data_IF_310420956320
#
_entry.id   IF_310420956320
#
_cell.length_a   1.000
_cell.length_b   1.000
_cell.length_c   1.000
_cell.angle_alpha   90.00
_cell.angle_beta   90.00
_cell.angle_gamma   90.00
#
_symmetry.space_group_name_H-M   'P 1'
#
loop_
_entity.id
_entity.type
_entity.pdbx_description
1 polymer ?
#
# COMPACT_ATOMS: atom_id res chain seq x y z
N UNK A 1 -11.02 -37.44 45.82
CA UNK A 1 -9.52 -36.64 45.42
C UNK A 1 -8.64 -37.37 44.77
N UNK A 2 -8.58 -37.50 43.45
CA UNK A 2 -7.85 -37.76 42.60
C UNK A 2 -7.17 -36.62 41.58
N UNK A 3 -5.55 -37.07 41.63
CA UNK A 3 -4.73 -36.64 40.98
C UNK A 3 -4.43 -36.44 40.15
N UNK A 4 -3.94 -35.34 39.39
CA UNK A 4 -3.86 -35.52 37.76
C UNK A 4 -2.39 -36.34 37.35
N UNK A 5 -2.29 -36.94 36.24
CA UNK A 5 -1.13 -38.00 35.53
C UNK A 5 -0.98 -36.40 35.19
N UNK A 6 0.54 -36.01 34.90
CA UNK A 6 1.00 -35.60 33.78
C UNK A 6 1.78 -36.71 33.01
N UNK A 7 1.68 -36.22 31.48
CA UNK A 7 1.76 -37.06 30.29
C UNK A 7 2.63 -35.90 29.84
N UNK A 8 4.15 -36.15 29.78
CA UNK A 8 5.15 -35.97 28.79
C UNK A 8 5.60 -36.15 27.76
N UNK A 9 5.61 -36.05 26.82
CA UNK A 9 5.43 -36.22 25.11
C UNK A 9 6.73 -36.22 24.68
N UNK A 10 7.87 -36.81 24.27
CA UNK A 10 9.02 -37.08 24.24
C UNK A 10 8.65 -35.79 22.20
N UNK A 11 9.82 -35.03 21.94
CA UNK A 11 9.89 -34.50 20.92
C UNK A 11 10.94 -35.68 19.80
N UNK A 12 9.93 -35.63 18.88
CA UNK A 12 10.76 -36.51 17.82
C UNK A 12 10.53 -35.54 16.26
N UNK A 13 11.84 -35.42 15.52
CA UNK A 13 11.66 -34.51 15.04
C UNK A 13 11.17 -35.06 13.43
N UNK A 14 10.73 -34.26 12.56
CA UNK A 14 10.08 -35.15 10.98
C UNK A 14 9.33 -34.03 10.36
N UNK A 15 9.75 -34.08 8.83
CA UNK A 15 9.24 -32.53 8.19
C UNK A 15 7.84 -32.95 8.24
N UNK A 16 7.34 -32.05 7.54
CA UNK A 16 6.22 -31.50 6.88
C UNK A 16 4.83 -32.31 7.49
N UNK A 17 4.11 -31.24 8.06
CA UNK A 17 2.56 -31.64 7.75
C UNK A 17 1.91 -30.23 8.00
N UNK A 18 1.01 -29.70 6.87
CA UNK A 18 0.03 -28.80 7.16
C UNK A 18 -1.22 -30.06 7.59
N UNK A 19 -2.16 -29.12 8.91
CA UNK A 19 -3.44 -29.24 8.58
C UNK A 19 -3.60 -30.27 10.16
N UNK A 20 -3.53 -29.98 11.26
CA UNK A 20 -4.22 -30.33 11.84
C UNK A 20 -6.06 -29.65 12.34
N UNK A 21 -7.23 -29.90 11.61
CA UNK A 21 -8.38 -29.70 11.16
C UNK A 21 -8.96 -30.26 13.07
N UNK A 22 -9.39 -29.13 13.86
CA UNK A 22 -10.33 -29.06 15.01
C UNK A 22 -11.31 -30.06 14.06
N UNK A 23 -11.42 -31.03 14.96
CA UNK A 23 -13.04 -31.92 14.70
C UNK A 23 -13.30 -32.14 16.01
N UNK A 24 -14.67 -31.06 16.17
CA UNK A 24 -15.38 -30.94 17.59
C UNK A 24 -16.21 -31.95 17.17
N UNK A 25 -16.66 -33.18 18.03
CA UNK A 25 -17.20 -34.53 18.62
C UNK A 25 -18.23 -33.67 18.73
N UNK A 26 -19.38 -33.45 18.30
CA UNK A 26 -21.12 -33.87 18.74
C UNK A 26 -21.52 -35.46 19.18
N UNK A 27 -21.52 -35.24 20.88
CA UNK A 27 -22.36 -36.40 20.90
C UNK A 27 -23.76 -36.58 20.78
N UNK A 28 -23.80 -37.81 20.02
CA UNK A 28 -25.13 -37.91 19.23
C UNK A 28 -26.00 -38.86 20.48
N UNK A 29 -27.52 -38.15 20.61
CA UNK A 29 -28.41 -38.49 21.32
C UNK A 29 -29.55 -39.07 20.09
N UNK A 30 -30.28 -40.58 20.60
CA UNK A 30 -30.99 -41.22 19.64
C UNK A 30 -32.48 -40.88 19.93
N UNK A 31 -32.87 -39.95 19.12
CA UNK A 31 -34.38 -40.42 19.03
C UNK A 31 -35.37 -39.47 18.05
N UNK A 32 -35.83 -39.85 17.11
CA UNK A 32 -36.87 -39.22 16.43
C UNK A 32 -36.68 -39.12 14.79
N UNK A 33 -37.84 -39.89 14.14
CA UNK A 33 -38.60 -39.72 12.94
C UNK A 33 -38.38 -38.54 12.13
N UNK A 34 -37.48 -37.99 11.24
CA UNK A 34 -38.03 -37.19 10.47
C UNK A 34 -37.23 -36.87 9.48
N UNK A 35 -37.28 -37.02 8.30
CA UNK A 35 -37.09 -36.43 6.70
C UNK A 35 -35.61 -35.93 6.21
N UNK A 36 -35.51 -35.69 4.97
CA UNK A 36 -34.01 -36.12 4.17
C UNK A 36 -33.62 -34.65 4.12
N UNK A 37 -33.52 -34.02 4.98
CA UNK A 37 -32.79 -33.03 5.21
C UNK A 37 -31.06 -32.86 4.90
N UNK A 38 -30.75 -33.87 5.72
CA UNK A 38 -29.14 -34.79 5.91
C UNK A 38 -28.24 -34.53 4.23
N UNK A 39 -28.93 -34.95 2.99
CA UNK A 39 -27.86 -34.47 1.90
C UNK A 39 -28.04 -33.08 1.66
N UNK A 40 -28.64 -32.01 1.74
CA UNK A 40 -28.10 -30.45 1.25
C UNK A 40 -27.41 -29.82 1.84
N UNK A 41 -26.91 -30.14 3.03
CA UNK A 41 -25.68 -29.40 4.13
C UNK A 41 -24.66 -30.20 3.83
N UNK A 42 -24.31 -31.54 2.93
CA UNK A 42 -23.16 -32.39 3.20
C UNK A 42 -22.88 -31.73 1.99
N UNK A 43 -23.79 -31.40 0.59
CA UNK A 43 -23.50 -30.61 -0.46
C UNK A 43 -22.91 -29.25 -0.17
N UNK A 44 -23.80 -28.21 0.86
CA UNK A 44 -23.33 -26.98 0.98
C UNK A 44 -21.91 -26.97 1.38
N UNK A 45 -21.50 -27.80 2.47
CA UNK A 45 -20.18 -27.91 3.11
C UNK A 45 -19.17 -28.11 1.78
N UNK A 46 -19.60 -29.66 1.72
CA UNK A 46 -18.49 -29.77 0.33
C UNK A 46 -18.62 -28.63 -0.92
N UNK A 47 -19.33 -27.62 -1.39
CA UNK A 47 -19.45 -26.85 -2.33
C UNK A 47 -18.28 -25.74 -1.59
N UNK A 48 -18.89 -25.30 -0.15
CA UNK A 48 -17.69 -23.94 0.54
C UNK A 48 -16.41 -24.53 0.73
N UNK A 49 -16.11 -25.83 1.01
CA UNK A 49 -14.65 -26.15 0.62
C UNK A 49 -14.41 -26.46 -0.37
N UNK A 50 -15.09 -26.79 -1.96
CA UNK A 50 -14.45 -26.90 -3.16
C UNK A 50 -14.11 -25.37 -3.49
N UNK A 51 -15.36 -24.37 -3.01
CA UNK A 51 -14.91 -22.63 -3.06
C UNK A 51 -13.35 -22.15 -2.48
N UNK A 52 -13.62 -22.52 -0.85
CA UNK A 52 -11.99 -22.34 -0.63
C UNK A 52 -10.83 -22.86 -0.72
N UNK A 53 -10.62 -23.84 -1.92
CA UNK A 53 -9.75 -24.47 -2.59
C UNK A 53 -9.14 -23.83 -3.61
N UNK A 54 -10.29 -23.06 -4.46
CA UNK A 54 -9.90 -22.31 -5.27
C UNK A 54 -9.18 -21.09 -5.56
N UNK A 55 -9.51 -20.35 -4.06
CA UNK A 55 -8.81 -19.01 -3.64
C UNK A 55 -7.23 -19.20 -3.25
N UNK A 56 -6.39 -20.49 -3.79
CA UNK A 56 -5.64 -20.29 -3.61
C UNK A 56 -4.50 -20.36 -5.37
N UNK A 57 -4.91 -18.75 -5.85
CA UNK A 57 -3.89 -18.63 -6.48
C UNK A 57 -2.75 -18.05 -5.86
N UNK A 58 -1.54 -18.80 -6.63
CA UNK A 58 -0.32 -19.09 -5.87
C UNK A 58 -0.08 -17.38 -6.00
N UNK A 59 0.68 -16.52 -5.24
CA UNK A 59 1.04 -15.47 -5.11
C UNK A 59 2.35 -15.99 -5.49
N UNK A 60 3.37 -14.32 -6.36
CA UNK A 60 4.55 -14.59 -6.63
C UNK A 60 5.66 -14.92 -6.05
N UNK A 61 5.90 -16.20 -4.95
CA UNK A 61 7.29 -16.45 -3.80
C UNK A 61 8.12 -16.62 -4.69
N UNK A 62 8.66 -17.29 -5.82
CA UNK A 62 9.99 -17.64 -5.97
C UNK A 62 9.93 -17.46 -7.72
N UNK A 63 11.42 -16.93 -8.18
CA UNK A 63 11.35 -17.04 -9.61
C UNK A 63 10.72 -15.57 -10.81
N UNK A 64 9.53 -15.21 -9.99
CA UNK A 64 8.61 -13.93 -10.53
C UNK A 64 9.83 -12.89 -10.91
N UNK A 65 11.07 -12.58 -10.16
CA UNK A 65 11.69 -11.48 -10.29
C UNK A 65 13.38 -11.90 -10.93
N UNK A 66 13.22 -12.82 -11.53
CA UNK A 66 14.05 -13.23 -12.19
C UNK A 66 14.44 -12.30 -13.92
N UNK A 67 15.48 -11.81 -14.16
CA UNK A 67 15.70 -11.17 -15.11
C UNK A 67 15.79 -11.58 -16.55
N UNK A 68 14.88 -11.12 -17.59
CA UNK A 68 14.72 -11.51 -18.70
C UNK A 68 15.24 -10.66 -19.44
N UNK A 69 15.79 -10.58 -20.37
CA UNK A 69 17.15 -10.38 -21.54
C UNK A 69 15.89 -9.89 -22.44
N UNK A 70 15.52 -10.49 -23.15
CA UNK A 70 14.18 -9.55 -24.29
C UNK A 70 13.47 -8.98 -23.60
N UNK A 71 12.84 -7.62 -24.45
CA UNK A 71 12.40 -6.24 -24.53
C UNK A 71 11.62 -6.33 -26.04
N UNK A 72 10.38 -6.45 -25.88
CA UNK A 72 9.42 -6.79 -27.00
C UNK A 72 9.46 -5.20 -27.86
N UNK A 73 9.06 -5.01 -29.15
CA UNK A 73 8.70 -3.44 -29.32
C UNK A 73 7.30 -3.27 -28.60
N UNK A 74 7.59 -1.44 -27.79
CA UNK A 74 6.82 -1.14 -27.17
C UNK A 74 6.67 -1.04 -25.67
N UNK A 75 7.53 -2.12 -25.15
CA UNK A 75 7.14 -2.35 -23.73
C UNK A 75 8.13 -0.92 -23.41
N UNK A 76 7.83 -0.74 -21.89
CA UNK A 76 8.34 0.48 -21.20
C UNK A 76 9.10 0.24 -20.33
N UNK A 77 10.38 0.35 -20.09
CA UNK A 77 11.35 0.14 -18.98
C UNK A 77 11.42 1.34 -17.72
N UNK A 78 11.41 0.85 -16.46
CA UNK A 78 10.78 1.61 -15.39
C UNK A 78 11.94 1.19 -14.66
N UNK A 79 12.84 2.01 -13.87
CA UNK A 79 14.20 1.31 -12.84
C UNK A 79 13.67 2.60 -12.14
N UNK A 80 13.77 1.26 -11.22
CA UNK A 80 13.24 2.06 -9.44
C UNK A 80 14.24 1.52 -8.74
N UNK A 81 14.67 3.06 -7.36
CA UNK A 81 15.53 2.71 -6.20
C UNK A 81 14.76 2.11 -5.28
N UNK A 82 15.04 1.39 -4.81
CA UNK A 82 15.00 0.37 -3.65
C UNK A 82 15.50 0.16 -2.46
N UNK A 83 14.63 0.62 -1.73
CA UNK A 83 15.37 1.13 0.09
C UNK A 83 14.13 -0.12 1.28
N UNK A 84 14.74 -0.61 1.62
CA UNK A 84 14.11 -1.57 2.23
C UNK A 84 14.40 -2.34 3.92
N UNK A 85 13.62 -2.80 4.55
CA UNK A 85 13.64 -3.47 5.61
C UNK A 85 13.62 -4.72 6.02
N UNK A 86 13.07 -5.80 4.67
CA UNK A 86 13.43 -6.61 4.22
C UNK A 86 14.39 -7.33 4.41
N UNK A 87 14.98 -8.59 4.97
CA UNK A 87 16.28 -9.47 4.82
C UNK A 87 16.57 -9.94 3.42
N UNK A 88 17.52 -10.13 3.04
CA UNK A 88 18.05 -10.66 1.18
C UNK A 88 17.03 -11.95 1.40
N UNK A 89 16.71 -12.54 0.31
CA UNK A 89 16.19 -14.00 -0.29
C UNK A 89 17.21 -14.64 -1.14
N UNK A 90 17.54 -15.60 -0.69
CA UNK A 90 18.66 -16.31 -1.62
C UNK A 90 18.32 -17.26 -2.71
N UNK A 91 16.89 -17.03 -2.64
CA UNK A 91 16.19 -18.09 -3.52
C UNK A 91 15.59 -17.43 -4.81
N UNK A 92 16.21 -18.05 -5.67
CA UNK A 92 16.51 -16.97 -7.37
C UNK A 92 14.99 -16.46 -8.13
N UNK A 93 15.21 -15.35 -7.90
CA UNK A 93 14.66 -14.72 -8.48
C UNK A 93 13.64 -13.78 -7.35
N UNK A 94 14.10 -13.84 -6.28
CA UNK A 94 12.94 -13.34 -5.24
C UNK A 94 13.22 -12.05 -4.35
N UNK A 95 14.92 -11.83 -3.99
CA UNK A 95 15.69 -10.78 -3.92
C UNK A 95 15.43 -10.51 -2.57
N UNK A 96 14.35 -10.45 -2.00
CA UNK A 96 13.86 -10.12 -0.06
C UNK A 96 12.83 -10.73 -0.24
N UNK A 97 12.93 -11.46 1.30
CA UNK A 97 11.71 -11.63 1.73
C UNK A 97 11.07 -11.13 2.65
N UNK A 98 10.56 -11.77 3.80
CA UNK A 98 8.58 -11.02 4.55
C UNK A 98 9.04 -11.06 5.83
N UNK A 99 10.71 -10.90 6.46
CA UNK A 99 11.68 -11.22 7.45
C UNK A 99 12.10 -9.84 7.68
N UNK A 100 12.45 -9.42 9.18
CA UNK A 100 13.28 -8.30 9.20
C UNK A 100 14.76 -8.01 9.12
N UNK A 101 15.31 -7.20 8.29
CA UNK A 101 16.23 -7.03 8.55
C UNK A 101 16.97 -6.11 9.53
N UNK A 102 18.07 -6.08 10.61
CA UNK A 102 18.93 -5.10 11.24
C UNK A 102 19.08 -3.86 10.68
N UNK A 103 18.80 -3.63 9.22
CA UNK A 103 19.13 -2.33 9.00
C UNK A 103 18.87 -2.38 7.38
N UNK A 104 18.55 -0.82 6.46
CA UNK A 104 18.04 -1.08 5.68
C UNK A 104 19.49 -1.16 4.40
N UNK A 105 18.62 -1.88 3.65
CA UNK A 105 19.49 -2.24 2.18
C UNK A 105 18.72 -1.61 1.13
N UNK A 106 19.75 -1.61 -0.52
CA UNK A 106 18.93 -0.94 -1.11
C UNK A 106 19.70 -2.03 -2.37
N UNK A 107 18.45 -1.41 -3.01
CA UNK A 107 18.61 -2.30 -4.71
C UNK A 107 18.14 -0.79 -5.63
N UNK A 108 19.03 -1.52 -7.08
CA UNK A 108 18.39 -0.90 -8.02
C UNK A 108 17.61 -1.54 -9.09
N UNK A 109 16.25 -1.39 -9.85
CA UNK A 109 15.84 -2.94 -10.26
C UNK A 109 14.69 -2.09 -11.06
N UNK A 110 14.98 -2.77 -12.64
CA UNK A 110 14.35 -2.71 -14.06
C UNK A 110 13.31 -3.42 -14.30
N UNK A 111 12.24 -2.75 -14.12
CA UNK A 111 10.95 -3.37 -14.67
C UNK A 111 10.56 -2.97 -15.57
N UNK A 112 10.13 -4.06 -16.77
CA UNK A 112 9.72 -3.76 -18.17
C UNK A 112 7.86 -4.14 -18.05
N UNK A 113 7.12 -3.09 -18.17
CA UNK A 113 5.72 -2.71 -18.05
C UNK A 113 5.30 -3.82 -19.79
N UNK A 114 4.84 -4.53 -20.08
CA UNK A 114 4.08 -4.81 -21.21
C UNK A 114 3.55 -4.07 -22.28
N UNK A 115 3.60 -4.32 -23.60
CA UNK A 115 3.26 -3.43 -25.02
C UNK A 115 1.44 -3.10 -24.68
N UNK A 116 0.83 -4.29 -24.12
CA UNK A 116 -0.66 -4.88 -24.06
C UNK A 116 -1.37 -4.29 -22.21
N UNK A 117 -0.26 -3.44 -21.83
CA UNK A 117 -0.85 -2.59 -20.19
C UNK A 117 -2.21 -2.10 -20.43
N UNK A 118 -2.62 -2.44 -19.34
CA UNK A 118 -3.83 -1.63 -19.30
C UNK A 118 -3.83 -1.09 -17.59
N UNK A 119 -4.30 0.29 -18.16
CA UNK A 119 -3.76 1.36 -16.65
C UNK A 119 -4.80 0.43 -15.23
N UNK A 120 -3.97 0.73 -13.93
CA UNK A 120 -4.45 -0.14 -13.11
C UNK A 120 -4.46 -1.02 -12.79
N UNK A 121 -4.22 -2.59 -13.75
CA UNK A 121 -3.54 -3.91 -13.56
C UNK A 121 -1.85 -3.79 -13.64
N UNK A 122 -1.98 -4.73 -13.13
CA UNK A 122 -0.65 -5.83 -13.39
C UNK A 122 -0.58 -6.80 -13.93
N UNK A 123 -0.07 -7.43 -15.31
CA UNK A 123 -0.49 -8.21 -15.99
C UNK A 123 0.73 -9.60 -15.60
N UNK A 124 -0.04 -10.20 -14.30
CA UNK A 124 0.84 -11.15 -13.51
C UNK A 124 1.54 -12.36 -14.67
N UNK A 125 2.16 -12.53 -14.57
CA UNK A 125 2.26 -14.01 -15.15
C UNK A 125 2.24 -15.34 -13.91
N UNK A 126 1.51 -16.22 -15.05
CA UNK A 126 1.37 -17.43 -14.51
C UNK A 126 2.12 -18.39 -14.00
N UNK A 127 3.54 -18.56 -14.67
CA UNK A 127 4.66 -18.98 -14.19
C UNK A 127 5.75 -17.84 -14.52
N UNK A 128 6.85 -17.89 -13.30
CA UNK A 128 8.00 -17.21 -13.45
C UNK A 128 9.15 -17.73 -15.15
N UNK A 129 9.91 -16.84 -15.28
CA UNK A 129 9.67 -15.08 -14.53
C UNK A 129 8.55 -14.17 -15.42
N UNK A 130 7.76 -14.95 -16.60
CA UNK A 130 6.84 -14.66 -17.30
C UNK A 130 7.33 -14.38 -18.90
N UNK A 131 6.44 -13.69 -19.45
CA UNK A 131 6.30 -13.61 -20.67
C UNK A 131 6.53 -11.91 -20.99
N UNK A 132 7.80 -10.94 -21.37
CA UNK A 132 7.57 -9.67 -21.72
C UNK A 132 6.63 -9.29 -22.35
N UNK A 133 5.95 -9.88 -23.34
CA UNK A 133 4.82 -9.64 -24.65
C UNK A 133 3.65 -8.84 -23.62
N UNK A 134 3.49 -9.83 -22.57
CA UNK A 134 2.08 -9.59 -21.67
C UNK A 134 1.82 -10.09 -20.04
N UNK A 135 3.73 -10.08 -19.67
CA UNK A 135 3.61 -9.33 -18.11
C UNK A 135 4.57 -8.96 -18.17
N UNK A 136 3.81 -8.20 -16.31
CA UNK A 136 5.51 -7.47 -16.25
C UNK A 136 6.40 -8.71 -15.87
N UNK A 137 7.74 -8.20 -16.34
CA UNK A 137 8.96 -8.88 -16.01
C UNK A 137 10.24 -7.82 -15.24
N UNK A 138 11.14 -8.03 -14.86
CA UNK A 138 12.40 -7.59 -14.26
C UNK A 138 12.89 -7.98 -15.25
N UNK A 139 13.96 -6.69 -15.90
CA UNK A 139 14.83 -6.77 -16.90
C UNK A 139 16.17 -6.89 -16.48
N UNK A 140 17.05 -6.60 -15.30
CA UNK A 140 18.04 -6.39 -14.39
C UNK A 140 17.92 -5.81 -13.14
N UNK A 141 18.43 -5.88 -11.78
CA UNK A 141 18.44 -6.28 -10.91
C UNK A 141 20.06 -6.23 -10.04
N UNK A 142 19.84 -5.41 -9.96
CA UNK A 142 21.66 -4.91 -8.41
C UNK A 142 21.39 -4.47 -6.94
N UNK A 143 22.39 -4.96 -6.01
CA UNK A 143 21.83 -4.55 -4.59
C UNK A 143 23.39 -3.43 -4.90
N UNK A 144 22.56 -2.42 -3.94
CA UNK A 144 23.45 -1.67 -3.94
C UNK A 144 24.17 -1.44 -2.44
N UNK A 145 25.37 -1.05 -2.14
CA UNK A 145 26.04 -0.97 -1.30
C UNK A 145 26.23 0.15 -0.24
N UNK A 146 25.15 0.07 0.44
CA UNK A 146 24.95 1.11 1.36
C UNK A 146 24.21 2.58 0.90
N UNK A 147 24.08 3.60 1.84
CA UNK A 147 23.39 4.79 1.58
C UNK A 147 24.41 5.56 0.23
N UNK A 148 26.11 5.17 0.53
CA UNK A 148 26.29 6.39 -0.80
C UNK A 148 26.00 5.56 -1.77
N UNK A 149 26.18 4.48 -2.27
CA UNK A 149 25.57 3.62 -3.57
C UNK A 149 23.90 4.23 -3.77
N UNK A 150 23.57 4.00 -2.76
CA UNK A 150 22.08 4.35 -3.17
C UNK A 150 21.68 5.76 -3.57
N UNK A 151 22.28 6.76 -3.12
CA UNK A 151 22.28 8.23 -3.32
C UNK A 151 22.92 8.64 -4.78
N UNK A 152 24.40 8.02 -4.79
CA UNK A 152 24.70 8.15 -6.33
C UNK A 152 23.89 7.41 -7.24
N UNK A 153 23.36 6.17 -7.13
CA UNK A 153 22.35 5.70 -8.44
C UNK A 153 21.45 7.13 -8.48
N UNK A 154 20.33 7.24 -7.20
CA UNK A 154 19.90 8.82 -7.31
C UNK A 154 19.99 9.94 -8.04
N UNK A 155 21.17 9.92 -7.69
CA UNK A 155 21.62 11.50 -8.16
C UNK A 155 21.92 11.21 -9.85
N UNK A 156 22.51 9.94 -10.53
CA UNK A 156 22.82 10.02 -11.76
C UNK A 156 21.25 9.65 -12.45
N UNK A 157 20.46 9.21 -11.98
CA UNK A 157 18.65 9.49 -12.63
C UNK A 157 18.20 10.36 -12.76
N UNK A 158 18.62 11.03 -11.74
CA UNK A 158 18.08 12.97 -11.31
C UNK A 158 18.60 13.36 -12.79
N UNK A 159 19.96 13.28 -12.83
CA UNK A 159 20.81 14.21 -13.86
C UNK A 159 20.39 13.61 -15.11
N UNK A 160 19.95 12.62 -15.59
CA UNK A 160 19.01 12.18 -16.74
C UNK A 160 18.03 13.41 -16.82
N UNK A 161 17.13 13.61 -16.37
CA UNK A 161 15.41 14.40 -16.05
C UNK A 161 16.16 16.39 -16.36
N UNK A 162 15.25 16.51 -16.98
CA UNK A 162 15.66 18.59 -17.06
C UNK A 162 15.57 18.64 -16.03
N UNK A 163 15.58 20.33 -15.72
CA UNK A 163 15.55 21.13 -14.59
C UNK A 163 13.88 21.37 -14.54
N UNK A 164 13.45 21.24 -13.21
CA UNK A 164 11.85 21.02 -12.75
C UNK A 164 11.13 19.75 -12.40
N UNK A 165 12.34 18.35 -13.32
CA UNK A 165 11.62 17.42 -13.10
C UNK A 165 12.32 16.49 -12.13
N UNK A 166 13.59 16.86 -11.40
CA UNK A 166 14.15 16.66 -11.15
C UNK A 166 13.45 15.62 -9.68
N UNK A 167 12.38 15.20 -9.50
CA UNK A 167 11.68 14.89 -8.90
C UNK A 167 11.78 13.46 -8.08
N UNK A 168 11.84 13.00 -7.01
CA UNK A 168 11.61 11.93 -6.35
C UNK A 168 9.57 11.61 -6.40
N UNK A 169 9.51 9.78 -6.77
CA UNK A 169 8.27 9.51 -6.53
C UNK A 169 8.54 8.37 -5.45
N UNK A 170 8.17 8.72 -4.39
CA UNK A 170 8.92 7.77 -3.20
C UNK A 170 7.27 6.83 -2.54
N UNK A 171 7.21 5.58 -2.93
CA UNK A 171 5.70 4.70 -3.13
C UNK A 171 6.21 3.53 -1.95
N UNK A 172 5.67 3.44 -1.19
CA UNK A 172 5.50 2.63 0.45
C UNK A 172 4.10 2.09 0.15
N UNK A 173 4.52 0.84 0.37
CA UNK A 173 3.32 -0.34 0.33
C UNK A 173 2.27 -1.01 1.55
N UNK A 174 1.35 -1.04 1.18
CA UNK A 174 0.26 -1.75 2.67
C UNK A 174 0.98 -3.22 3.19
N UNK A 175 -0.04 -3.38 3.97
CA UNK A 175 -0.80 -5.16 4.31
C UNK A 175 -0.57 -5.75 3.30
N UNK A 176 -0.28 -7.43 4.22
CA UNK A 176 -0.08 -8.20 3.48
C UNK A 176 0.37 -8.20 1.69
N UNK A 177 1.69 -7.59 1.48
CA UNK A 177 2.56 -7.28 0.09
C UNK A 177 3.78 -8.35 0.15
N UNK A 178 3.52 -9.03 -0.68
CA UNK A 178 5.37 -9.31 -0.94
C UNK A 178 6.21 -8.37 -1.78
N UNK A 179 7.73 -9.15 -1.64
CA UNK A 179 8.08 -8.18 -2.61
C UNK A 179 7.92 -7.28 -3.96
N UNK A 180 7.96 -8.97 -4.68
CA UNK A 180 7.70 -8.69 -5.94
C UNK A 180 5.80 -7.89 -6.36
N UNK A 181 5.16 -7.93 -5.37
CA UNK A 181 4.16 -7.33 -5.16
C UNK A 181 4.40 -5.81 -5.27
N UNK A 182 4.76 -5.69 -4.09
CA UNK A 182 5.42 -4.03 -4.14
C UNK A 182 6.33 -3.39 -5.13
N UNK A 183 7.01 -4.29 -5.73
CA UNK A 183 7.51 -3.65 -7.13
C UNK A 183 6.86 -3.43 -8.19
N UNK A 184 6.42 -4.29 -8.48
CA UNK A 184 5.44 -4.29 -9.52
C UNK A 184 4.46 -3.59 -9.14
N UNK A 185 3.75 -2.75 -8.31
CA UNK A 185 2.85 -2.03 -7.95
C UNK A 185 3.68 -0.59 -8.25
N UNK A 186 5.05 -0.21 -7.72
CA UNK A 186 5.36 0.74 -7.77
C UNK A 186 5.92 0.88 -9.13
N UNK A 187 6.56 0.11 -9.97
CA UNK A 187 5.82 0.38 -11.21
C UNK A 187 5.16 0.62 -12.22
N UNK A 188 4.30 0.26 -11.88
CA UNK A 188 2.72 0.29 -12.51
C UNK A 188 2.33 1.83 -12.40
N UNK A 189 2.11 2.73 -10.76
CA UNK A 189 2.34 3.65 -10.82
C UNK A 189 2.34 4.34 -11.23
N UNK A 190 4.12 4.28 -11.23
CA UNK A 190 5.05 5.33 -11.75
C UNK A 190 4.33 5.56 -13.42
N UNK A 191 4.53 4.55 -13.80
CA UNK A 191 3.94 4.53 -15.45
C UNK A 191 2.54 5.07 -15.56
N UNK A 192 1.62 4.68 -14.81
CA UNK A 192 0.03 5.07 -14.98
C UNK A 192 -0.07 6.63 -14.90
N UNK A 193 0.76 7.14 -13.89
CA UNK A 193 0.73 8.36 -12.90
C UNK A 193 1.52 9.32 -13.91
N UNK A 194 2.21 8.93 -15.30
CA UNK A 194 2.91 9.71 -15.18
C UNK A 194 3.67 10.92 -14.80
N UNK A 195 4.36 10.13 -13.54
CA UNK A 195 4.86 11.09 -12.57
C UNK A 195 5.78 11.58 -12.95
N UNK A 196 6.27 12.72 -13.38
CA UNK A 196 7.72 13.36 -13.43
C UNK A 196 8.67 13.05 -12.32
N UNK A 197 9.67 11.76 -12.27
CA UNK A 197 10.68 12.35 -11.24
C UNK A 197 10.88 10.36 -10.99
N UNK A 198 11.88 10.65 -10.41
CA UNK A 198 12.71 9.13 -10.02
C UNK A 198 11.89 8.15 -9.64
N UNK A 199 11.08 6.90 -9.68
CA UNK A 199 10.80 5.81 -8.86
C UNK A 199 11.37 5.53 -7.99
N UNK A 200 11.26 5.16 -6.51
CA UNK A 200 11.73 4.81 -5.56
C UNK A 200 10.32 4.05 -4.52
N UNK A 201 10.72 2.91 -4.59
CA UNK A 201 10.04 1.81 -3.59
C UNK A 201 10.86 2.21 -2.33
N UNK A 202 10.18 2.33 -1.17
CA UNK A 202 10.39 1.64 0.13
C UNK A 202 9.89 0.69 0.69
N UNK A 203 9.91 -0.66 0.80
CA UNK A 203 9.65 -2.01 1.06
C UNK A 203 9.59 -1.96 2.41
N UNK A 204 9.00 -2.76 3.28
CA UNK A 204 8.96 -3.22 4.67
C UNK A 204 8.78 -4.57 4.83
N UNK A 205 9.09 -5.14 6.68
CA UNK A 205 9.01 -6.63 6.30
C UNK A 205 7.56 -6.74 6.32
N UNK A 206 6.75 -7.43 5.55
CA UNK A 206 5.64 -8.00 5.15
C UNK A 206 5.23 -8.69 5.11
N UNK A 207 5.01 -10.36 5.33
CA UNK A 207 5.12 -11.33 5.30
C UNK A 207 4.12 -11.74 4.13
N UNK A 208 3.09 -11.15 3.44
CA UNK A 208 2.64 -11.22 2.26
C UNK A 208 1.31 -12.12 2.72
N UNK A 209 0.61 -12.61 4.00
CA UNK A 209 -0.11 -13.68 4.85
C UNK A 209 -0.92 -12.51 5.39
N UNK A 210 -2.26 -12.42 4.84
CA UNK A 210 -3.85 -12.29 5.85
C UNK A 210 -3.44 -12.73 7.04
N UNK A 211 -2.95 -13.65 7.36
CA UNK A 211 -2.96 -14.17 9.23
C UNK A 211 -2.06 -13.69 9.92
N UNK A 212 -0.74 -12.84 9.35
CA UNK A 212 0.33 -12.17 9.60
C UNK A 212 -0.02 -10.63 10.51
N UNK A 213 -1.11 -10.15 10.19
CA UNK A 213 -1.79 -8.71 10.52
C UNK A 213 -0.64 -8.17 11.54
N UNK A 214 -0.55 -8.92 12.66
CA UNK A 214 -0.03 -8.50 14.12
C UNK A 214 1.43 -8.33 13.91
N UNK A 215 1.89 -9.30 12.86
CA UNK A 215 3.59 -9.52 12.42
C UNK A 215 3.47 -8.09 11.85
N UNK A 216 3.14 -7.94 11.16
CA UNK A 216 3.35 -7.00 9.76
C UNK A 216 3.04 -5.01 10.67
N UNK A 217 1.67 -5.14 11.52
CA UNK A 217 1.71 -3.85 12.47
C UNK A 217 2.78 -3.56 13.02
N UNK A 218 3.63 -4.91 13.89
CA UNK A 218 4.98 -4.62 14.17
C UNK A 218 6.04 -4.13 13.52
N UNK A 219 6.25 -5.12 12.34
CA UNK A 219 7.83 -4.36 11.15
C UNK A 219 7.06 -3.30 10.90
N UNK A 220 5.84 -2.65 10.50
CA UNK A 220 6.00 -1.44 10.23
C UNK A 220 6.39 -0.40 11.26
N UNK A 221 5.80 -0.98 12.51
CA UNK A 221 6.79 0.01 13.73
C UNK A 221 7.73 0.06 13.41
N UNK A 222 8.87 -1.21 13.02
CA UNK A 222 9.72 -1.12 13.35
C UNK A 222 10.51 -0.59 11.73
N UNK A 223 9.75 -0.49 10.58
CA UNK A 223 10.39 0.29 9.48
C UNK A 223 10.31 1.63 9.44
N UNK A 224 9.72 2.42 10.37
CA UNK A 224 9.43 3.36 10.62
C UNK A 224 10.83 4.24 10.22
N UNK A 225 12.02 3.92 11.06
CA UNK A 225 13.19 3.97 11.80
C UNK A 225 13.96 3.68 9.96
N UNK A 226 13.71 3.00 9.55
CA UNK A 226 14.29 2.87 7.83
C UNK A 226 13.58 3.82 6.96
N UNK A 227 12.14 3.66 7.22
CA UNK A 227 11.90 4.96 6.51
C UNK A 227 12.29 6.68 6.29
N UNK A 228 12.35 6.79 8.01
CA UNK A 228 13.02 8.28 8.13
C UNK A 228 14.23 8.35 7.85
N UNK A 229 15.31 7.06 8.22
CA UNK A 229 16.75 7.10 7.31
C UNK A 229 16.34 7.37 5.84
N UNK A 230 15.91 6.82 4.90
CA UNK A 230 15.60 6.69 3.68
C UNK A 230 14.74 8.30 2.82
N UNK A 231 14.32 9.15 3.74
CA UNK A 231 13.67 9.98 3.21
C UNK A 231 14.92 10.95 3.63
N UNK A 232 15.56 11.39 4.60
CA UNK A 232 16.80 12.00 5.09
C UNK A 232 17.62 11.95 3.54
N UNK A 233 18.00 10.81 2.99
CA UNK A 233 18.70 10.16 2.08
C UNK A 233 18.04 11.22 1.01
N UNK A 234 16.75 10.95 1.20
CA UNK A 234 16.37 11.11 -0.42
C UNK A 234 15.95 13.34 -0.56
N UNK A 235 15.82 13.38 0.39
CA UNK A 235 16.35 15.06 0.85
C UNK A 235 17.49 15.90 0.65
N UNK A 236 18.36 15.22 1.17
CA UNK A 236 19.62 15.46 1.10
C UNK A 236 20.18 15.15 -0.78
N UNK A 237 19.49 14.38 -1.75
CA UNK A 237 19.77 14.05 -2.23
C UNK A 237 19.71 15.74 -3.62
N UNK A 238 20.22 15.29 -4.78
CA UNK A 238 19.91 16.56 -5.77
C UNK A 238 18.44 16.85 -6.18
N UNK A 239 17.51 15.76 -5.88
CA UNK A 239 16.17 15.93 -5.84
C UNK A 239 15.36 17.36 -5.46
N UNK A 240 14.77 17.97 -6.52
CA UNK A 240 14.33 19.09 -6.06
C UNK A 240 13.31 18.90 -5.22
N UNK A 241 11.80 18.19 -5.62
CA UNK A 241 11.24 17.49 -4.49
C UNK A 241 11.08 16.06 -4.61
N UNK A 242 10.66 15.58 -3.50
CA UNK A 242 9.81 14.35 -3.02
C UNK A 242 8.44 14.24 -2.16
N UNK A 243 7.92 13.67 -3.52
CA UNK A 243 6.64 13.13 -3.55
C UNK A 243 6.61 12.02 -3.19
N UNK A 244 5.52 11.71 -2.00
CA UNK A 244 5.19 10.13 -1.25
C UNK A 244 3.80 10.00 -1.67
N UNK A 245 3.67 8.38 -2.03
CA UNK A 245 2.61 8.14 -2.14
C UNK A 245 2.57 6.71 -0.79
N UNK A 246 1.59 6.58 0.18
CA UNK A 246 1.53 5.77 0.92
C UNK A 246 0.45 4.98 0.90
N UNK A 247 0.24 3.55 0.70
CA UNK A 247 -0.91 2.94 1.13
C UNK A 247 -1.29 2.03 2.23
N UNK A 248 -2.40 1.71 2.17
CA UNK A 248 -3.31 1.27 3.65
C UNK A 248 -1.76 1.13 4.85
N UNK A 249 -1.61 0.34 5.09
CA UNK A 249 -0.52 0.40 6.80
C UNK A 249 0.79 1.26 6.62
N UNK A 250 1.15 0.93 5.13
CA UNK A 250 2.44 1.92 4.74
C UNK A 250 1.78 3.51 5.18
N UNK A 251 0.68 3.86 5.31
CA UNK A 251 1.04 5.19 6.06
C UNK A 251 1.02 5.30 7.33
N UNK A 252 0.83 4.25 8.30
CA UNK A 252 1.25 4.09 9.34
C UNK A 252 2.91 4.47 9.68
N UNK A 253 3.58 3.86 8.64
CA UNK A 253 5.15 3.60 9.04
C UNK A 253 5.17 5.35 8.00
N UNK A 254 4.26 5.80 7.48
CA UNK A 254 5.16 7.64 6.75
C UNK A 254 4.71 8.53 8.07
N UNK A 255 3.42 8.60 8.41
CA UNK A 255 2.97 9.26 9.29
C UNK A 255 4.46 9.30 10.24
N UNK A 256 4.17 7.99 10.64
CA UNK A 256 5.41 7.84 12.24
C UNK A 256 6.68 8.39 11.88
N UNK A 257 7.34 7.95 10.59
CA UNK A 257 8.51 8.53 10.31
C UNK A 257 8.52 10.00 9.85
N UNK A 258 7.46 10.74 9.56
CA UNK A 258 7.50 12.24 9.41
C UNK A 258 7.92 12.21 10.81
N UNK A 259 6.56 12.19 12.11
CA UNK A 259 6.54 11.96 13.24
C UNK A 259 7.92 12.10 14.06
N UNK A 260 8.60 11.42 13.67
CA UNK A 260 9.81 10.84 14.27
C UNK A 260 10.86 12.24 13.86
N UNK A 261 10.76 12.18 12.79
CA UNK A 261 11.29 14.07 11.63
C UNK A 261 11.04 15.12 12.71
N UNK A 262 9.77 14.90 13.05
CA UNK A 262 9.49 16.57 13.68
C UNK A 262 9.85 16.49 14.88
N UNK A 263 10.14 15.40 15.43
CA UNK A 263 10.40 15.23 17.20
C UNK A 263 11.92 15.20 17.52
N UNK A 264 13.13 15.00 16.28
CA UNK A 264 14.24 14.90 16.66
C UNK A 264 14.21 16.21 16.60
N UNK A 265 14.16 17.34 15.88
CA UNK A 265 13.77 19.10 15.69
C UNK A 265 15.08 19.36 14.56
N UNK A 266 15.36 18.61 13.97
CA UNK A 266 16.48 18.10 12.56
C UNK A 266 15.47 19.61 11.41
N UNK A 267 15.93 20.55 11.19
CA UNK A 267 15.29 20.86 9.96
C UNK A 267 15.60 20.40 8.72
N UNK A 268 14.54 19.57 8.27
CA UNK A 268 14.86 19.02 7.04
C UNK A 268 14.32 20.21 6.39
N UNK A 269 14.92 20.07 4.84
CA UNK A 269 14.62 21.49 3.65
C UNK A 269 13.40 21.41 3.43
N UNK A 270 12.57 21.65 4.08
CA UNK A 270 11.01 22.11 3.74
C UNK A 270 10.36 22.15 2.60
N UNK A 271 11.80 22.84 2.08
CA UNK A 271 11.03 23.62 0.48
C UNK A 271 11.31 22.31 -0.34
N UNK A 272 11.89 20.84 -0.43
CA UNK A 272 12.23 19.74 -1.12
C UNK A 272 10.76 18.78 -0.44
N UNK A 273 10.36 18.92 0.26
CA UNK A 273 9.15 18.37 0.52
C UNK A 273 7.77 18.61 -0.57
N UNK A 274 7.60 17.17 -1.42
CA UNK A 274 6.62 17.59 -2.19
C UNK A 274 5.39 17.17 -1.66
N UNK A 275 4.41 16.89 -2.40
CA UNK A 275 3.14 16.20 -1.66
C UNK A 275 3.04 15.04 -1.39
N UNK A 276 2.52 15.21 -0.26
CA UNK A 276 2.21 13.80 0.50
C UNK A 276 1.08 12.84 0.27
N UNK A 277 0.74 12.00 -0.05
CA UNK A 277 -0.54 11.27 -0.08
C UNK A 277 -0.87 10.22 0.54
N UNK A 278 -1.59 10.53 1.36
CA UNK A 278 -1.88 9.25 2.17
C UNK A 278 -3.14 8.03 1.89
N UNK A 279 -3.33 6.94 1.14
CA UNK A 279 -4.23 6.44 -0.01
C UNK A 279 -4.92 4.94 1.49
N UNK A 280 -6.05 5.36 1.18
CA UNK A 280 -6.94 4.37 2.02
C UNK A 280 -6.18 3.60 3.44
N UNK A 281 -5.55 5.09 4.27
CA UNK A 281 -4.96 4.62 5.78
C UNK A 281 -5.53 4.02 6.76
N UNK A 282 -4.49 2.94 6.81
CA UNK A 282 -4.97 1.80 7.97
C UNK A 282 -4.34 2.48 8.79
N UNK A 283 -4.53 3.61 9.25
CA UNK A 283 -4.12 4.06 10.83
C UNK A 283 -5.52 4.34 11.92
N UNK A 284 -5.66 3.92 12.90
CA UNK A 284 -6.23 4.82 13.96
C UNK A 284 -6.82 5.78 14.20
N UNK A 285 -8.05 6.28 14.09
CA UNK A 285 -8.35 7.76 13.72
C UNK A 285 -7.87 8.28 14.86
N UNK A 286 -7.81 7.82 16.06
CA UNK A 286 -7.63 8.68 17.26
C UNK A 286 -6.30 9.03 17.08
N UNK A 287 -5.65 7.73 17.10
CA UNK A 287 -3.63 8.05 17.07
C UNK A 287 -3.24 9.19 15.71
N UNK A 288 -3.94 8.81 14.57
CA UNK A 288 -3.75 10.04 13.45
C UNK A 288 -3.85 11.16 13.75
N UNK A 289 -5.12 11.58 14.24
CA UNK A 289 -5.83 12.63 15.04
C UNK A 289 -4.23 13.24 15.83
N UNK A 290 -4.09 12.31 16.71
CA UNK A 290 -2.90 13.07 18.03
C UNK A 290 -1.41 13.34 16.71
N UNK A 291 -1.52 12.69 15.57
CA UNK A 291 0.05 12.84 15.23
C UNK A 291 -0.03 14.05 14.21
N UNK A 292 -1.32 14.49 13.65
CA UNK A 292 -1.74 16.02 12.97
C UNK A 292 -1.82 16.67 14.32
N UNK A 293 -2.38 17.35 15.25
CA UNK A 293 -1.96 17.66 16.67
C UNK A 293 -0.70 17.85 16.93
N UNK A 294 0.44 17.24 16.46
CA UNK A 294 1.72 17.46 16.90
C UNK A 294 2.77 17.98 15.73
N UNK A 295 2.43 17.56 14.56
CA UNK A 295 2.54 18.25 13.64
C UNK A 295 2.33 19.44 13.43
N UNK A 296 1.05 19.93 13.79
CA UNK A 296 0.84 21.71 13.82
C UNK A 296 0.09 21.57 12.12
N UNK A 297 -0.47 22.71 11.94
CA UNK A 297 -0.48 23.40 10.36
C UNK A 297 0.72 23.52 9.79
N UNK A 298 1.20 22.30 8.69
CA UNK A 298 1.80 21.92 7.67
C UNK A 298 2.13 23.33 7.12
N UNK A 299 3.01 23.81 6.35
CA UNK A 299 2.98 24.68 4.73
C UNK A 299 2.04 23.71 3.77
N UNK A 300 2.14 22.35 3.64
CA UNK A 300 1.95 21.02 2.63
C UNK A 300 0.71 20.51 3.91
N UNK A 301 -0.83 20.06 3.32
CA UNK A 301 -0.75 19.42 4.09
C UNK A 301 -0.52 18.21 3.68
N UNK A 302 -1.27 16.94 4.16
CA UNK A 302 -0.94 15.65 4.20
C UNK A 302 -2.47 15.69 3.06
N UNK A 303 -2.64 14.79 1.69
CA UNK A 303 -4.01 14.57 1.26
C UNK A 303 -4.12 13.56 2.02
N UNK A 304 -4.88 13.09 2.53
CA UNK A 304 -5.76 12.21 3.03
C UNK A 304 -6.98 11.68 1.81
N UNK A 305 -6.85 10.27 1.12
CA UNK A 305 -7.62 9.64 0.11
C UNK A 305 -8.51 8.75 1.03
N UNK A 306 -9.54 8.41 1.00
CA UNK A 306 -10.85 7.83 1.85
C UNK A 306 -11.76 7.31 1.05
N UNK A 307 -12.19 5.73 1.03
CA UNK A 307 -13.42 5.55 0.92
C UNK A 307 -14.31 4.71 1.60
N UNK A 308 -15.56 5.29 2.23
CA UNK A 308 -16.30 4.78 3.11
C UNK A 308 -17.11 3.08 3.09
N UNK A 309 -16.61 2.87 1.54
CA UNK A 309 -16.91 1.38 1.50
C UNK A 309 -15.71 0.06 1.28
N UNK A 310 -14.66 0.98 1.90
CA UNK A 310 -13.56 -0.25 2.25
C UNK A 310 -13.89 -1.19 2.35
N UNK A 311 -13.86 -2.78 2.57
CA UNK A 311 -14.19 -3.62 3.17
C UNK A 311 -12.63 -4.24 3.79
N UNK A 312 -11.61 -3.86 3.05
CA UNK A 312 -10.31 -3.92 3.78
C UNK A 312 -10.17 -3.07 4.92
N UNK A 313 -10.56 -2.27 5.27
CA UNK A 313 -9.97 -1.37 6.34
C UNK A 313 -11.58 -1.70 7.43
N UNK A 314 -12.38 -2.46 7.03
CA UNK A 314 -13.60 -2.71 8.15
C UNK A 314 -13.42 -4.31 8.53
N UNK A 315 -12.46 -4.73 7.98
CA UNK A 315 -12.29 -6.18 8.34
C UNK A 315 -10.56 -5.65 9.64
N UNK A 316 -10.08 -5.00 8.92
CA UNK A 316 -8.59 -4.15 9.90
C UNK A 316 -9.24 -3.77 11.48
N UNK A 317 -10.08 -2.48 11.11
CA UNK A 317 -10.82 -2.48 12.66
C UNK A 317 -11.26 -3.57 13.28
N UNK A 318 -12.28 -4.24 12.44
CA UNK A 318 -12.56 -5.22 13.36
C UNK A 318 -11.47 -5.95 14.44
N UNK A 319 -10.56 -5.99 13.54
CA UNK A 319 -9.10 -6.88 13.99
C UNK A 319 -8.35 -6.75 15.28
N UNK A 320 -8.53 -5.23 15.11
CA UNK A 320 -7.94 -4.13 16.16
C UNK A 320 -8.95 -3.36 17.15
N UNK A 321 -10.00 -3.95 17.38
CA UNK A 321 -10.68 -3.81 18.44
C UNK A 321 -11.66 -2.65 18.20
N UNK A 322 -12.18 -2.68 16.72
CA UNK A 322 -13.31 -2.15 16.76
C UNK A 322 -13.10 -0.41 15.93
N UNK A 323 -11.75 0.11 16.78
CA UNK A 323 -11.93 1.76 16.32
C UNK A 323 -11.59 2.04 14.81
N UNK A 324 -12.73 3.16 14.12
CA UNK A 324 -12.09 3.38 13.01
C UNK A 324 -11.19 4.09 12.48
N UNK A 325 -10.91 3.52 11.34
CA UNK A 325 -9.80 3.59 10.49
C UNK A 325 -9.91 5.28 9.73
N UNK A 326 -8.68 5.40 9.60
CA UNK A 326 -8.99 7.24 8.88
C UNK A 326 -9.57 6.56 7.52
N UNK A 327 -8.80 5.60 6.42
CA UNK A 327 -9.15 5.62 5.40
C UNK A 327 -11.16 5.38 4.67
N UNK A 328 -11.75 4.61 6.38
CA UNK A 328 -13.06 4.71 6.33
C UNK A 328 -13.80 5.75 7.17
N UNK A 329 -13.23 6.40 7.54
CA UNK A 329 -13.80 7.42 8.47
C UNK A 329 -14.72 8.86 7.75
N UNK A 330 -16.18 8.97 8.40
CA UNK A 330 -17.24 10.25 7.67
C UNK A 330 -16.73 11.04 8.23
N UNK A 331 -15.72 11.14 9.58
CA UNK A 331 -15.22 12.46 10.01
C UNK A 331 -14.44 13.39 9.65
N UNK A 332 -14.42 13.61 8.48
CA UNK A 332 -13.65 14.50 7.35
C UNK A 332 -13.65 16.19 7.97
N UNK A 333 -14.48 16.65 8.56
CA UNK A 333 -14.47 17.92 9.35
C UNK A 333 -13.43 18.42 9.97
N UNK A 334 -12.76 17.09 11.06
CA UNK A 334 -12.15 17.21 11.79
C UNK A 334 -10.69 17.31 11.18
N UNK A 335 -10.85 16.30 10.64
CA UNK A 335 -9.21 15.66 9.23
C UNK A 335 -8.61 17.43 9.20
N UNK A 336 -10.11 17.73 8.73
CA UNK A 336 -9.72 19.10 7.56
C UNK A 336 -9.21 20.28 8.77
N UNK A 337 -9.81 20.17 9.46
CA UNK A 337 -9.91 21.40 10.89
C UNK A 337 -8.29 21.07 11.32
N UNK A 338 -7.84 20.25 11.61
CA UNK A 338 -6.67 19.49 11.55
C UNK A 338 -5.21 19.78 10.48
N UNK A 339 -5.92 20.39 9.38
CA UNK A 339 -4.86 20.86 8.13
C UNK A 339 -4.78 19.65 7.49
N UNK A 340 -5.46 18.43 7.16
CA UNK A 340 -5.73 17.63 5.97
C UNK A 340 -6.35 17.90 5.00
N UNK A 341 -6.11 17.35 3.70
CA UNK A 341 -7.00 17.94 2.39
C UNK A 341 -7.30 16.30 1.78
N UNK A 342 -8.83 16.08 2.29
CA UNK A 342 -9.26 14.93 2.45
C UNK A 342 -10.01 14.97 0.69
N UNK A 343 -9.66 13.67 0.07
CA UNK A 343 -9.57 12.71 -1.18
C UNK A 343 -10.89 12.22 -1.05
N UNK A 344 -11.98 12.43 -1.09
CA UNK A 344 -13.28 11.05 -0.95
C UNK A 344 -13.86 10.66 -2.46
N UNK A 345 -13.16 9.22 -2.31
CA UNK A 345 -13.26 8.28 -3.05
C UNK A 345 -15.09 7.26 -3.23
N UNK A 346 -15.61 7.34 -2.30
CA UNK A 346 -16.96 6.82 -1.85
C UNK A 346 -17.43 6.39 -3.48
N UNK A 347 -17.80 7.51 -4.10
CA UNK A 347 -18.85 7.48 -4.87
C UNK A 347 -17.92 6.49 -6.39
N UNK A 348 -16.53 6.37 -6.23
CA UNK A 348 -15.96 5.78 -7.11
C UNK A 348 -16.23 3.91 -6.97
N UNK A 349 -16.26 3.83 -8.49
CA UNK A 349 -16.17 1.97 -8.45
C UNK A 349 -14.87 1.17 -8.40
N UNK A 350 -14.70 0.64 -7.30
CA UNK A 350 -13.63 -0.30 -7.62
C UNK A 350 -13.23 -0.91 -8.60
N UNK A 351 -12.04 -1.59 -8.44
CA UNK A 351 -11.42 -2.49 -9.60
C UNK A 351 -11.30 -3.70 -8.55
N UNK A 352 -10.67 -3.78 -7.38
CA UNK A 352 -10.44 -4.93 -6.73
C UNK A 352 -11.91 -5.16 -6.23
N UNK A 353 -12.07 -6.68 -5.74
CA UNK A 353 -13.46 -6.85 -4.79
C UNK A 353 -13.22 -6.15 -2.98
N UNK A 354 -12.41 -5.03 -2.78
CA UNK A 354 -12.44 -5.13 -1.26
C UNK A 354 -12.46 -3.45 -1.65
N UNK A 355 -13.01 -2.76 -2.43
CA UNK A 355 -12.46 -1.46 -2.69
C UNK A 355 -11.39 -0.17 -1.90
N UNK A 356 -10.32 -1.56 -1.69
CA UNK A 356 -9.65 -0.74 -1.60
C UNK A 356 -8.57 -0.45 -2.16
N UNK A 357 -8.18 -0.86 -3.52
CA UNK A 357 -6.98 -0.27 -4.07
C UNK A 357 -7.19 0.83 -5.16
N UNK A 358 -8.69 1.30 -4.71
CA UNK A 358 -9.62 2.63 -5.69
C UNK A 358 -8.62 3.69 -5.94
N UNK A 359 -7.64 4.12 -4.84
CA UNK A 359 -6.78 4.59 -5.05
C UNK A 359 -5.81 4.65 -6.52
N UNK A 360 -5.96 3.60 -6.65
CA UNK A 360 -4.74 2.73 -8.42
C UNK A 360 -5.54 4.14 -9.37
N UNK A 361 -6.76 4.36 -9.34
CA UNK A 361 -7.58 5.07 -10.50
C UNK A 361 -7.10 6.47 -10.58
N UNK A 362 -6.81 6.85 -9.57
CA UNK A 362 -5.72 8.17 -9.40
C UNK A 362 -5.12 8.37 -10.10
N UNK A 363 -4.12 7.59 -10.58
CA UNK A 363 -2.92 7.40 -11.82
C UNK A 363 -3.86 8.05 -13.29
N UNK A 364 -5.02 7.51 -12.97
CA UNK A 364 -5.55 8.19 -14.88
C UNK A 364 -5.91 9.57 -14.89
N UNK A 365 -6.26 10.19 -13.69
CA UNK A 365 -6.60 11.45 -13.43
C UNK A 365 -5.36 12.56 -12.88
N UNK A 366 -4.41 11.60 -12.79
CA UNK A 366 -2.47 12.14 -12.14
C UNK A 366 -2.36 13.72 -12.67
N UNK A 367 -2.19 13.69 -14.09
CA UNK A 367 -1.96 15.53 -14.49
C UNK A 367 -3.44 16.25 -13.90
N UNK A 368 -4.40 16.14 -14.14
CA UNK A 368 -5.22 17.27 -13.67
C UNK A 368 -5.46 17.03 -11.97
N UNK A 369 -5.19 16.26 -11.30
CA UNK A 369 -5.22 16.57 -10.19
C UNK A 369 -3.97 17.22 -9.78
N UNK A 370 -2.48 16.75 -10.16
CA UNK A 370 -1.29 17.59 -9.79
C UNK A 370 -2.00 18.83 -10.09
N UNK A 371 -1.82 19.42 -11.72
CA UNK A 371 -2.80 20.86 -11.65
C UNK A 371 -3.65 21.53 -10.34
N UNK A 372 -4.61 20.65 -9.84
CA UNK A 372 -5.36 21.47 -8.85
C UNK A 372 -4.63 21.10 -7.82
N UNK A 373 -3.54 19.95 -7.27
CA UNK A 373 -2.58 20.47 -5.88
C UNK A 373 -1.67 21.26 -6.06
N UNK A 374 -1.22 21.81 -7.80
CA UNK A 374 0.14 22.74 -7.20
C UNK A 374 -0.75 24.41 -7.12
N UNK A 375 -2.11 24.65 -7.94
CA UNK A 375 -2.62 25.87 -7.57
C UNK A 375 -2.73 26.01 -6.71
N UNK A 376 -3.51 25.23 -5.87
CA UNK A 376 -3.60 24.97 -4.20
C UNK A 376 -5.41 24.57 -4.63
N UNK A 377 -6.79 24.61 -3.70
CA UNK A 377 -7.70 24.35 -3.66
C UNK A 377 -8.17 26.22 -3.77
N UNK A 378 -8.98 26.79 -4.30
CA UNK A 378 -9.60 27.85 -4.70
C UNK A 378 -10.45 28.14 -3.48
N UNK A 379 -9.88 29.59 -2.39
CA UNK A 379 -11.07 29.17 -1.46
C UNK A 379 -11.88 30.40 -1.60
N UNK A 380 -12.64 30.70 -2.99
CA UNK A 380 -13.63 31.54 -3.25
C UNK A 380 -14.63 30.91 -4.65
N UNK A 381 -14.58 29.28 -4.42
CA UNK A 381 -15.54 29.17 -5.36
C UNK A 381 -16.99 28.81 -4.45
N UNK A 382 -17.76 29.71 -4.69
CA UNK A 382 -19.47 29.57 -4.60
C UNK A 382 -19.90 28.37 -5.55
N UNK A 383 -20.40 27.87 -5.20
CA UNK A 383 -21.07 26.62 -5.69
C UNK A 383 -22.33 27.13 -6.57
N UNK A 384 -22.42 27.32 -7.99
CA UNK A 384 -23.60 27.89 -8.39
C UNK A 384 -24.10 26.25 -8.59
N UNK A 385 -25.33 26.25 -8.41
CA UNK A 385 -26.40 25.34 -8.54
C UNK A 385 -26.05 23.66 -9.25
N UNK A 386 -26.05 22.99 -8.19
CA UNK A 386 -26.16 21.70 -8.41
C UNK A 386 -26.58 21.23 -7.32
N UNK A 387 -27.69 21.03 -7.01
CA UNK A 387 -28.20 19.77 -5.74
C UNK A 387 -27.58 20.18 -4.29
N UNK A 388 -28.12 21.22 -3.84
CA UNK A 388 -27.85 21.07 -1.94
C UNK A 388 -28.03 19.66 -1.41
N UNK A 389 -27.00 19.63 -0.57
CA UNK A 389 -27.02 18.95 0.10
C UNK A 389 -26.08 20.05 1.36
N UNK A 390 -26.84 20.72 2.30
CA UNK A 390 -25.84 21.46 3.06
C UNK A 390 -25.30 21.18 4.68
N UNK A 391 -24.29 20.76 4.62
CA UNK A 391 -24.20 20.33 5.88
C UNK A 391 -23.38 21.38 6.50
N UNK A 392 -24.20 22.42 6.90
CA UNK A 392 -23.52 23.59 7.50
C UNK A 392 -22.51 22.87 9.11
N UNK A 393 -21.23 23.94 8.75
CA UNK A 393 -20.37 23.36 9.90
C UNK A 393 -19.00 23.40 9.27
N UNK A 394 -18.25 24.45 9.20
CA UNK A 394 -17.01 24.14 8.84
C UNK A 394 -16.12 23.30 8.02
N UNK A 395 -15.72 23.37 6.73
CA UNK A 395 -15.04 22.91 5.33
C UNK A 395 -15.49 23.51 4.60
N UNK A 396 -14.85 24.51 3.43
CA UNK A 396 -15.24 24.81 1.72
C UNK A 396 -15.37 23.42 1.48
N UNK A 397 -16.35 22.41 1.46
CA UNK A 397 -16.25 21.66 -0.11
C UNK A 397 -16.26 22.00 -1.35
N UNK A 398 -15.03 21.71 -2.04
CA UNK A 398 -14.69 22.43 -3.22
C UNK A 398 -14.80 21.11 -3.97
N UNK A 399 -16.07 21.38 -4.86
CA UNK A 399 -16.44 20.03 -6.11
C UNK A 399 -15.50 20.46 -7.15
N UNK A 400 -14.40 19.32 -7.47
CA UNK A 400 -13.61 19.88 -8.81
C UNK A 400 -14.24 18.95 -9.48
N UNK A 401 -14.63 19.29 -11.38
CA UNK A 401 -14.96 19.10 -12.11
C UNK A 401 -13.60 18.04 -12.69
N UNK A 402 -13.41 16.68 -11.31
CA UNK A 402 -12.99 15.50 -11.72
C UNK A 402 -13.67 14.77 -11.15
N UNK A 403 -14.04 13.83 -12.62
CA UNK A 403 -14.91 12.59 -12.82
C UNK A 403 -14.00 11.34 -13.11
N UNK A 404 -13.71 10.84 -12.11
CA UNK A 404 -13.21 9.08 -12.41
C UNK A 404 -14.20 8.20 -12.29
N UNK A 405 -14.05 7.49 -13.70
CA UNK A 405 -15.04 6.27 -14.14
C UNK A 405 -16.55 6.86 -13.80
N UNK A 406 -16.70 7.89 -14.27
CA UNK A 406 -17.80 8.89 -14.08
C UNK A 406 -18.43 9.05 -12.74
N UNK A 407 -18.06 8.58 -11.66
CA UNK A 407 -18.35 9.34 -10.71
C UNK A 407 -17.74 10.72 -10.03
N UNK A 408 -18.07 11.35 -8.92
CA UNK A 408 -17.37 12.77 -9.23
C UNK A 408 -16.64 12.30 -8.03
N UNK A 409 -15.27 12.98 -7.95
CA UNK A 409 -14.39 13.37 -7.06
C UNK A 409 -14.56 14.45 -5.99
N UNK A 410 -14.67 13.96 -4.67
CA UNK A 410 -14.52 14.92 -3.51
C UNK A 410 -13.76 15.75 -2.91
N UNK A 411 -13.11 16.77 -3.01
CA UNK A 411 -11.86 17.18 -2.16
C UNK A 411 -12.49 18.13 -1.36
N UNK A 412 -12.19 17.75 -0.32
CA UNK A 412 -12.27 18.76 1.04
C UNK A 412 -11.15 19.19 1.80
N UNK A 413 -11.05 20.73 1.52
CA UNK A 413 -9.80 21.43 2.34
C UNK A 413 -10.23 21.82 3.75
N UNK A 414 -9.74 22.29 4.62
CA UNK A 414 -9.59 23.09 5.67
C UNK A 414 -9.07 24.15 5.79
N UNK A 415 -10.13 25.66 6.60
CA UNK A 415 -9.48 26.72 6.52
C UNK A 415 -7.97 27.15 6.76
#
# INVERSE_FOLDING_TARGET
>A
MGKPRIVTLATGGGRGECLDIFVARVAASPSGRGRPLKRSFSVLALVFVAFSLVACASRPETGFLSAVAYSPPGAVDHTLLVATTRERDDRPGTLFNGDRASATDYAEITVSIPPNHKQGEIEWASTPPGDPNTNFVVRDEKYLDGDKAFVQALNAQLALRPPGSRNVFLFIHGFNTMFAEALYRGAQLAHDSQAPGVPVLFTWASRGQATAYVYDLNSATVARDGLEHTLRLLLASNAEKVNVLAHSMGNWVTVEAFRQIRISGDLLPANKIGNILLAAPDIDIDVFKSQLRRFGKPRKPFYVVLSQDDRALFLSKTIAGGVTRVGDTSDTAELTALGATVIDLSDVKATDATNHDKFVQLASVAPQLRGVLARGIPKDHQVGDASQTAISGVGSVVALPLTLLGAPVRILAGQ
#
